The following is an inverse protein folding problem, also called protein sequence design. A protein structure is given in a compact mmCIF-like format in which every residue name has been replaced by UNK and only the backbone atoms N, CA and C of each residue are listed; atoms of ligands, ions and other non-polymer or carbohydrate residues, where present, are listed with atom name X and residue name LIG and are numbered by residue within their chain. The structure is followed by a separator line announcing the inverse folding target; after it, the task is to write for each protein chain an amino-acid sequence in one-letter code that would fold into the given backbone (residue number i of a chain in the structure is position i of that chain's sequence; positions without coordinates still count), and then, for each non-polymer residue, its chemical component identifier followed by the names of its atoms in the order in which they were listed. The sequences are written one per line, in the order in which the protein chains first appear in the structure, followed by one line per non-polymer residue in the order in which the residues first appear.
data_IF_313548344029
#
_entry.id   IF_313548344029
#
_cell.length_a   1.000
_cell.length_b   1.000
_cell.length_c   1.000
_cell.angle_alpha   90.00
_cell.angle_beta   90.00
_cell.angle_gamma   90.00
#
_symmetry.space_group_name_H-M   'P 1'
#
loop_
_entity.id
_entity.type
_entity.pdbx_description
1 polymer ?
#
# COMPACT_ATOMS: atom_id res chain seq x y z
N UNK A 1 -45.84 -20.54 4.29
CA UNK A 1 -45.70 -20.54 2.71
C UNK A 1 -44.73 -20.19 2.46
N UNK A 2 -43.30 -20.50 2.01
CA UNK A 2 -42.12 -20.24 2.28
C UNK A 2 -41.57 -20.33 0.62
N UNK A 3 -40.85 -19.36 0.26
CA UNK A 3 -39.90 -19.15 -0.93
C UNK A 3 -38.67 -19.23 -0.49
N UNK A 4 -38.10 -20.35 -0.80
CA UNK A 4 -36.44 -20.49 -0.89
C UNK A 4 -35.88 -19.81 -2.25
N UNK A 5 -35.45 -18.76 -1.57
CA UNK A 5 -34.62 -18.26 -2.96
C UNK A 5 -33.17 -18.86 -3.01
N UNK A 6 -32.91 -19.84 -4.19
CA UNK A 6 -31.87 -20.28 -4.78
C UNK A 6 -30.96 -19.84 -4.44
N UNK A 7 -29.66 -19.94 -4.45
CA UNK A 7 -28.15 -20.04 -3.90
C UNK A 7 -27.45 -19.86 -5.51
N UNK A 8 -27.24 -19.17 -5.57
CA UNK A 8 -26.40 -19.21 -7.25
C UNK A 8 -24.63 -19.69 -6.82
N UNK A 9 -24.37 -20.43 -7.24
CA UNK A 9 -22.86 -21.07 -6.94
C UNK A 9 -22.10 -19.76 -8.08
N UNK A 10 -21.25 -19.09 -7.56
CA UNK A 10 -20.05 -18.71 -8.23
C UNK A 10 -18.95 -19.30 -8.53
N UNK A 11 -18.85 -19.43 -9.73
CA UNK A 11 -17.59 -20.13 -10.13
C UNK A 11 -16.45 -19.85 -9.70
N UNK A 12 -15.36 -21.37 -9.07
CA UNK A 12 -14.17 -20.99 -8.45
C UNK A 12 -13.16 -21.00 -9.56
N UNK A 13 -12.22 -19.60 -9.83
CA UNK A 13 -10.67 -19.96 -10.18
C UNK A 13 -10.02 -20.75 -9.96
N UNK A 14 -9.33 -21.59 -10.90
CA UNK A 14 -8.41 -22.57 -10.10
C UNK A 14 -7.16 -21.55 -9.73
N UNK A 15 -6.83 -22.07 -8.36
CA UNK A 15 -5.40 -21.36 -8.14
C UNK A 15 -4.95 -20.51 -7.07
N UNK A 16 -5.28 -21.34 -5.89
CA UNK A 16 -4.53 -20.34 -4.70
C UNK A 16 -4.82 -21.50 -3.61
N UNK A 17 -3.09 -21.71 -2.85
CA UNK A 17 -2.97 -22.81 -1.55
C UNK A 17 -3.94 -22.65 -0.96
N UNK A 18 -4.53 -23.94 -0.54
CA UNK A 18 -5.31 -24.24 0.59
C UNK A 18 -5.59 -23.95 2.03
N UNK A 19 -4.34 -24.08 2.14
CA UNK A 19 -3.52 -24.43 3.53
C UNK A 19 -3.00 -23.55 4.20
N UNK A 20 -2.76 -22.20 4.47
CA UNK A 20 -2.21 -21.25 4.56
C UNK A 20 -2.86 -20.69 5.79
N UNK A 21 -2.37 -20.29 6.66
CA UNK A 21 -2.85 -19.70 7.81
C UNK A 21 -3.05 -18.11 7.42
N UNK A 22 -3.85 -17.05 7.82
CA UNK A 22 -4.34 -15.76 7.73
C UNK A 22 -4.51 -15.02 9.01
N UNK A 23 -3.75 -14.08 9.61
CA UNK A 23 -4.04 -13.15 10.29
C UNK A 23 -4.94 -11.47 9.78
N UNK A 24 -6.08 -11.32 10.24
CA UNK A 24 -6.53 -10.11 9.98
C UNK A 24 -5.97 -8.80 10.81
N UNK A 25 -5.35 -7.68 10.13
CA UNK A 25 -5.92 -6.38 11.12
C UNK A 25 -6.11 -5.37 10.22
N UNK A 26 -6.69 -4.47 10.77
CA UNK A 26 -7.94 -3.26 10.47
C UNK A 26 -7.23 -1.72 10.65
N UNK A 27 -6.29 -0.97 9.45
CA UNK A 27 -6.24 0.28 9.79
C UNK A 27 -7.37 1.44 9.04
N UNK A 28 -7.33 2.55 9.91
CA UNK A 28 -7.93 3.72 9.25
C UNK A 28 -7.86 4.63 9.73
N UNK A 29 -7.68 5.52 9.56
CA UNK A 29 -6.32 7.27 9.44
C UNK A 29 -7.65 7.79 11.00
N UNK A 30 -8.88 7.49 10.93
CA UNK A 30 -9.64 8.12 12.24
C UNK A 30 -10.04 6.92 13.09
N UNK A 31 -10.80 7.09 14.16
CA UNK A 31 -11.25 6.47 14.98
C UNK A 31 -12.77 6.16 15.33
N UNK A 32 -13.75 7.02 14.22
CA UNK A 32 -15.06 7.11 14.28
C UNK A 32 -15.97 5.98 14.60
N UNK A 33 -15.19 5.19 13.81
CA UNK A 33 -15.66 3.77 13.61
C UNK A 33 -15.38 2.64 14.57
N UNK A 34 -14.74 3.02 15.70
CA UNK A 34 -14.31 2.50 16.71
C UNK A 34 -15.63 1.65 17.56
N UNK A 35 -16.33 2.85 17.95
CA UNK A 35 -17.63 2.05 18.77
C UNK A 35 -18.58 1.44 18.49
N UNK A 36 -18.83 1.74 17.04
CA UNK A 36 -20.10 0.89 16.42
C UNK A 36 -19.17 -0.49 15.99
N UNK A 37 -17.56 -1.07 15.98
CA UNK A 37 -17.04 -1.89 16.00
C UNK A 37 -16.64 -2.76 16.85
N UNK A 38 -16.48 -2.07 17.95
CA UNK A 38 -16.41 -2.74 19.24
C UNK A 38 -17.66 -3.18 19.86
N UNK A 39 -19.02 -2.53 19.71
CA UNK A 39 -19.99 -2.90 19.91
C UNK A 39 -20.74 -4.08 19.02
N UNK A 40 -20.28 -4.34 17.42
CA UNK A 40 -20.21 -5.28 16.71
C UNK A 40 -19.77 -6.57 17.31
N UNK A 41 -18.58 -6.29 17.43
CA UNK A 41 -17.26 -7.36 17.77
C UNK A 41 -17.74 -8.26 19.72
N UNK A 42 -17.99 -7.22 20.37
CA UNK A 42 -19.20 -7.61 21.08
C UNK A 42 -20.12 -8.49 21.08
N UNK A 43 -20.95 -8.50 20.24
CA UNK A 43 -21.78 -9.30 19.98
C UNK A 43 -22.10 -10.44 19.28
N UNK A 44 -20.54 -10.75 18.22
CA UNK A 44 -20.26 -11.57 17.43
C UNK A 44 -18.76 -11.00 17.36
N UNK A 45 -18.15 -12.24 18.37
CA UNK A 45 -16.53 -11.75 18.90
C UNK A 45 -16.29 -12.68 17.56
N UNK A 46 -15.05 -11.57 16.80
CA UNK A 46 -13.88 -11.80 15.25
C UNK A 46 -12.89 -13.38 16.33
N UNK A 47 -12.39 -13.92 15.12
CA UNK A 47 -11.71 -15.61 15.97
C UNK A 47 -10.30 -14.77 16.44
N UNK A 48 -9.34 -16.12 16.56
CA UNK A 48 -7.91 -16.07 17.23
C UNK A 48 -7.33 -15.15 16.43
N UNK A 49 -7.51 -15.45 14.75
CA UNK A 49 -6.99 -14.66 13.18
C UNK A 49 -7.04 -13.02 13.24
N UNK A 50 -7.99 -12.39 14.18
CA UNK A 50 -7.88 -11.19 13.98
C UNK A 50 -7.17 -10.75 14.92
N UNK A 51 -5.87 -10.27 14.16
CA UNK A 51 -4.73 -9.58 14.90
C UNK A 51 -5.09 -8.12 15.48
N UNK A 52 -5.92 -7.70 15.13
CA UNK A 52 -6.76 -6.26 15.90
C UNK A 52 -6.54 -5.03 14.97
N UNK A 53 -6.99 -3.54 15.50
CA UNK A 53 -6.96 -2.66 14.52
C UNK A 53 -6.32 -1.33 15.53
N UNK A 54 -6.03 -0.77 14.36
CA UNK A 54 -5.64 0.77 15.15
C UNK A 54 -5.71 1.98 14.30
N UNK A 55 -5.55 3.14 14.48
CA UNK A 55 -5.13 4.65 13.58
C UNK A 55 -3.89 5.03 13.40
N UNK A 56 -2.80 4.26 14.10
CA UNK A 56 -1.72 4.64 13.71
C UNK A 56 -0.95 3.40 13.34
N UNK A 57 -0.37 3.57 11.97
CA UNK A 57 0.12 2.89 10.84
C UNK A 57 1.39 2.00 11.16
N UNK A 58 1.87 3.38 12.11
CA UNK A 58 3.70 2.71 12.47
C UNK A 58 3.28 1.63 13.55
N UNK A 59 2.37 2.01 14.90
CA UNK A 59 1.98 1.07 15.99
C UNK A 59 1.70 -0.42 15.18
N UNK A 60 0.91 0.33 14.56
CA UNK A 60 0.06 -1.44 14.09
C UNK A 60 1.18 -2.42 13.36
N UNK A 61 1.70 -1.28 12.36
CA UNK A 61 2.62 -2.37 11.45
C UNK A 61 4.13 -2.89 12.76
N UNK A 62 4.15 -2.32 13.93
CA UNK A 62 5.26 -2.66 14.96
C UNK A 62 4.45 -3.64 15.60
N UNK A 63 3.60 -4.06 16.18
CA UNK A 63 2.35 -4.95 16.56
C UNK A 63 2.62 -6.34 15.76
N UNK A 64 1.85 -5.84 14.77
CA UNK A 64 1.97 -6.90 13.24
C UNK A 64 3.55 -7.72 13.24
N UNK A 65 4.82 -7.11 13.39
CA UNK A 65 5.84 -7.76 13.31
C UNK A 65 6.11 -8.73 14.79
N UNK A 66 5.70 -7.95 15.83
CA UNK A 66 6.10 -8.86 17.48
C UNK A 66 5.17 -10.35 16.85
N UNK A 67 3.79 -9.85 16.59
CA UNK A 67 3.04 -11.22 16.84
C UNK A 67 3.13 -12.16 15.47
N UNK A 68 4.07 -11.57 14.25
CA UNK A 68 4.77 -12.19 13.71
C UNK A 68 6.25 -13.17 14.18
N UNK A 69 6.57 -12.28 14.58
CA UNK A 69 7.97 -13.18 15.53
C UNK A 69 7.32 -14.06 16.71
N UNK A 70 6.45 -14.14 17.40
CA UNK A 70 5.74 -15.25 18.12
C UNK A 70 5.31 -16.21 17.61
N UNK A 71 4.71 -15.94 16.48
CA UNK A 71 4.30 -17.36 15.54
C UNK A 71 5.47 -18.11 15.24
N UNK A 72 6.57 -17.01 14.67
CA UNK A 72 7.63 -18.37 14.14
C UNK A 72 8.49 -18.82 15.12
N UNK A 73 8.30 -18.28 16.37
CA UNK A 73 8.88 -19.17 17.60
C UNK A 73 7.93 -20.06 18.45
N UNK A 74 6.22 -19.74 18.16
CA UNK A 74 5.41 -20.86 18.50
C UNK A 74 4.92 -22.07 17.65
N UNK A 75 5.02 -21.41 16.35
CA UNK A 75 4.18 -22.18 15.35
C UNK A 75 5.42 -22.77 14.31
N UNK A 76 4.75 -23.74 13.40
CA UNK A 76 5.37 -24.38 12.11
C UNK A 76 5.19 -23.40 10.97
N UNK A 77 4.01 -23.04 11.15
CA UNK A 77 3.69 -22.31 9.73
C UNK A 77 3.74 -20.14 10.53
N UNK A 78 4.52 -20.65 11.06
CA UNK A 78 4.88 -18.62 11.63
C UNK A 78 5.52 -17.95 10.47
N UNK A 79 6.57 -18.18 9.59
CA UNK A 79 6.91 -17.91 8.15
C UNK A 79 6.04 -17.85 7.10
N UNK A 80 5.25 -18.70 7.17
CA UNK A 80 4.00 -18.49 5.82
C UNK A 80 3.39 -18.31 6.22
N UNK A 81 2.68 -17.92 7.36
CA UNK A 81 1.87 -17.28 7.55
C UNK A 81 1.14 -16.28 6.83
N UNK A 82 -0.25 -15.58 6.41
CA UNK A 82 -0.19 -14.22 5.62
C UNK A 82 -0.88 -13.42 6.27
N UNK A 83 -0.56 -12.01 6.44
CA UNK A 83 -0.90 -11.01 7.30
C UNK A 83 -1.96 -10.56 6.07
N UNK A 84 -2.86 -9.79 6.18
CA UNK A 84 -3.86 -9.21 5.84
C UNK A 84 -3.92 -8.26 6.69
N UNK A 85 -3.87 -6.56 6.10
CA UNK A 85 -4.08 -5.21 6.66
C UNK A 85 -5.04 -5.00 5.49
N UNK A 86 -6.24 -4.36 6.34
CA UNK A 86 -7.19 -4.47 5.57
C UNK A 86 -7.53 -2.56 5.69
N UNK A 87 -7.79 -1.67 4.73
CA UNK A 87 -7.76 -0.71 4.88
C UNK A 87 -8.72 -0.09 4.17
N UNK A 88 -10.25 -0.11 5.20
CA UNK A 88 -11.65 0.09 4.51
C UNK A 88 -11.51 1.62 4.24
N UNK A 89 -12.25 2.20 3.97
CA UNK A 89 -12.45 4.03 3.04
C UNK A 89 -13.77 4.19 2.45
N UNK A 90 -14.35 4.80 3.23
CA UNK A 90 -15.80 5.29 2.92
C UNK A 90 -15.17 6.39 1.77
N UNK A 91 -14.04 7.05 1.93
CA UNK A 91 -13.52 8.39 1.23
C UNK A 91 -12.14 7.99 0.81
N UNK A 92 -12.04 8.83 -0.14
CA UNK A 92 -10.37 8.37 -0.49
C UNK A 92 -9.01 8.91 0.53
N UNK A 93 -8.43 7.81 0.81
CA UNK A 93 -7.38 7.92 1.68
C UNK A 93 -6.33 7.50 0.67
N UNK A 94 -5.12 8.72 1.08
CA UNK A 94 -4.00 8.87 0.25
C UNK A 94 -3.01 8.87 1.80
N UNK A 95 -2.43 8.39 1.57
CA UNK A 95 -1.16 8.16 2.58
C UNK A 95 0.14 8.91 1.51
N UNK A 96 0.35 9.73 1.38
CA UNK A 96 1.06 10.70 0.99
C UNK A 96 2.53 11.00 1.47
N UNK A 97 3.02 10.29 2.74
CA UNK A 97 4.15 10.13 3.59
C UNK A 97 5.09 8.97 2.59
N UNK A 98 5.89 8.83 2.41
CA UNK A 98 6.66 7.84 2.16
C UNK A 98 6.92 6.54 3.03
N UNK A 99 6.20 5.63 2.53
CA UNK A 99 6.22 4.41 3.52
C UNK A 99 7.04 2.86 2.85
N UNK A 100 7.85 2.61 4.07
CA UNK A 100 8.19 1.38 3.54
C UNK A 100 7.95 0.23 4.61
N UNK A 101 7.36 -1.23 4.22
CA UNK A 101 7.01 -2.16 5.09
C UNK A 101 8.42 -2.80 5.11
N UNK A 102 8.63 -3.09 6.59
CA UNK A 102 9.80 -4.10 6.78
C UNK A 102 9.62 -5.38 6.81
N UNK A 103 10.48 -6.31 6.15
CA UNK A 103 10.61 -7.33 5.13
C UNK A 103 10.33 -8.32 6.64
N UNK A 104 10.04 -8.68 7.70
CA UNK A 104 9.67 -9.51 9.02
C UNK A 104 8.18 -9.41 8.74
N UNK A 105 7.21 -8.70 7.92
CA UNK A 105 6.07 -8.63 7.46
C UNK A 105 5.32 -9.64 6.54
N UNK A 106 6.37 -9.88 6.17
CA UNK A 106 5.94 -10.95 4.71
C UNK A 106 5.82 -12.12 4.90
N UNK A 107 4.77 -12.93 4.48
CA UNK A 107 4.21 -12.47 3.33
C UNK A 107 3.11 -11.36 4.22
N UNK A 108 2.94 -10.42 3.23
CA UNK A 108 1.76 -9.09 3.35
C UNK A 108 1.03 -8.96 2.74
N UNK A 109 -0.46 -9.16 2.71
CA UNK A 109 -1.01 -8.59 1.58
C UNK A 109 -1.82 -7.14 2.18
N UNK A 110 -2.66 -6.15 1.50
CA UNK A 110 -2.94 -4.89 1.52
C UNK A 110 -4.37 -5.19 0.99
N UNK A 111 -5.35 -4.93 1.79
CA UNK A 111 -7.08 -4.59 0.85
C UNK A 111 -7.37 -3.56 1.07
N UNK A 112 -7.58 -2.67 0.34
CA UNK A 112 -8.15 -1.21 0.26
C UNK A 112 -9.77 -1.84 0.26
N UNK A 113 -10.64 -0.76 -0.35
CA UNK A 113 -11.69 -0.49 -0.73
C UNK A 113 -11.85 0.30 -2.37
N UNK A 114 -12.32 -1.14 -3.59
CA UNK A 114 -12.92 -0.61 -4.81
C UNK A 114 -14.12 -0.01 -4.87
N UNK A 115 -15.03 1.24 -5.10
CA UNK A 115 -15.98 1.34 -5.79
C UNK A 115 -16.60 2.17 -7.09
N UNK A 116 -16.94 1.85 -7.69
CA UNK A 116 -17.33 2.26 -9.20
C UNK A 116 -16.03 1.96 -9.73
N UNK A 117 -15.32 0.87 -9.76
CA UNK A 117 -13.75 0.64 -10.66
C UNK A 117 -12.58 1.60 -9.87
N UNK A 118 -12.73 2.05 -9.11
CA UNK A 118 -12.14 2.99 -9.08
C UNK A 118 -11.56 2.92 -7.09
N UNK A 119 -9.92 2.39 -7.11
CA UNK A 119 -9.53 2.44 -5.66
C UNK A 119 -9.62 3.52 -5.03
N UNK A 120 -9.90 3.88 -4.02
CA UNK A 120 -10.22 4.73 -2.53
C UNK A 120 -9.14 4.50 -1.69
N UNK A 121 -7.92 3.85 -2.01
CA UNK A 121 -6.76 4.04 -0.69
C UNK A 121 -5.03 3.97 -2.19
N UNK A 122 -4.86 5.04 -1.78
CA UNK A 122 -3.49 5.01 -2.33
C UNK A 122 -1.79 5.37 -1.39
N UNK A 123 -1.34 4.49 -1.48
CA UNK A 123 0.14 4.70 -0.47
C UNK A 123 1.04 4.58 -1.92
N UNK A 124 1.89 6.33 -1.29
CA UNK A 124 3.51 6.31 -1.49
C UNK A 124 4.48 5.28 -0.78
N UNK A 125 4.52 4.24 -1.96
CA UNK A 125 5.62 3.14 -1.50
C UNK A 125 6.86 3.69 -1.99
N UNK A 126 7.81 3.37 -1.28
CA UNK A 126 9.33 3.46 -1.98
C UNK A 126 9.92 2.48 -2.34
N UNK A 127 9.42 1.61 -2.25
CA UNK A 127 9.55 0.00 -3.05
C UNK A 127 8.84 -0.87 -2.77
N UNK A 128 8.42 -1.79 -3.50
CA UNK A 128 7.54 -3.20 -3.12
C UNK A 128 8.45 -4.31 -3.02
N UNK A 129 8.61 -4.79 -2.07
CA UNK A 129 8.53 -6.16 -1.34
C UNK A 129 8.38 -7.09 -2.66
N UNK A 130 8.83 -8.32 -2.99
CA UNK A 130 8.11 -8.88 -3.70
C UNK A 130 7.09 -9.78 -3.21
N UNK A 131 7.10 -10.16 -2.11
CA UNK A 131 6.23 -10.67 -1.02
C UNK A 131 4.93 -9.80 -0.80
N UNK A 132 5.00 -8.25 -0.72
CA UNK A 132 3.87 -7.63 -0.83
C UNK A 132 2.84 -7.77 -2.06
N UNK A 133 1.64 -8.29 -1.20
CA UNK A 133 0.54 -8.16 -2.12
C UNK A 133 -0.44 -6.94 -2.36
N UNK A 134 -1.17 -5.92 -3.02
CA UNK A 134 -1.90 -4.60 -3.24
C UNK A 134 -2.91 -5.58 -3.68
N UNK A 135 -3.77 -5.23 -2.99
CA UNK A 135 -5.62 -5.64 -3.55
C UNK A 135 -6.27 -4.25 -3.38
N UNK A 136 -7.01 -3.92 -4.57
CA UNK A 136 -7.80 -2.68 -4.57
C UNK A 136 -6.87 -1.01 -4.07
N UNK A 137 -5.75 -1.43 -4.03
CA UNK A 137 -4.58 -0.33 -3.67
C UNK A 137 -3.61 0.23 -4.69
N UNK A 138 -4.22 1.29 -4.91
CA UNK A 138 -3.23 1.76 -5.85
C UNK A 138 -1.91 2.62 -5.42
N UNK A 139 -0.97 2.40 -5.91
CA UNK A 139 0.41 2.71 -5.83
C UNK A 139 0.34 4.75 -6.22
N UNK A 140 1.03 5.75 -5.19
CA UNK A 140 1.26 6.91 -5.81
C UNK A 140 2.12 7.09 -6.21
N UNK A 141 1.84 7.17 -7.75
CA UNK A 141 2.77 8.10 -8.94
C UNK A 141 3.12 9.02 -8.68
N UNK A 142 5.05 8.62 -8.23
CA UNK A 142 5.55 9.87 -7.99
C UNK A 142 6.27 10.49 -8.92
N UNK A 143 5.68 11.43 -9.39
CA UNK A 143 6.16 12.32 -10.87
C UNK A 143 7.49 13.09 -10.46
N UNK A 144 8.67 11.95 -10.28
CA UNK A 144 9.51 12.48 -10.12
C UNK A 144 10.86 12.88 -11.77
N UNK A 145 10.02 12.46 -12.64
CA UNK A 145 10.22 12.92 -13.75
C UNK A 145 10.20 14.33 -14.82
N UNK A 146 10.03 15.33 -13.66
CA UNK A 146 9.89 16.73 -14.46
C UNK A 146 11.68 16.86 -14.25
N UNK A 147 11.69 16.76 -13.05
CA UNK A 147 13.38 17.51 -12.56
C UNK A 147 14.88 17.14 -13.17
N UNK A 148 14.83 15.53 -13.67
CA UNK A 148 15.95 15.53 -14.30
C UNK A 148 15.66 15.64 -15.85
N UNK A 149 14.38 16.09 -16.43
CA UNK A 149 14.22 16.52 -18.27
C UNK A 149 14.60 17.77 -17.91
N UNK A 150 14.05 18.86 -16.77
CA UNK A 150 14.55 20.07 -16.64
C UNK A 150 15.86 20.41 -17.00
N UNK A 151 16.63 19.46 -15.71
CA UNK A 151 18.06 19.51 -15.86
C UNK A 151 18.84 19.43 -17.05
N UNK A 152 18.18 18.81 -17.82
CA UNK A 152 19.15 17.98 -19.00
C UNK A 152 18.86 19.20 -20.28
N UNK A 153 17.83 19.55 -20.04
CA UNK A 153 17.13 20.80 -21.28
C UNK A 153 17.92 22.17 -20.81
N UNK A 154 18.40 22.77 -19.58
CA UNK A 154 18.79 23.71 -19.22
C UNK A 154 20.11 23.38 -19.23
N UNK A 155 21.08 21.67 -19.17
CA UNK A 155 22.52 21.93 -19.55
C UNK A 155 22.73 21.94 -21.20
N UNK A 156 21.89 21.70 -22.19
CA UNK A 156 21.55 21.54 -23.56
C UNK A 156 21.75 23.25 -23.93
N UNK A 157 21.11 23.34 -22.99
CA UNK A 157 20.80 25.40 -23.84
C UNK A 157 22.19 26.64 -22.89
N UNK A 158 22.89 25.90 -22.00
CA UNK A 158 23.72 26.26 -21.84
C UNK A 158 25.24 26.17 -22.54
N UNK A 159 24.92 25.13 -23.12
CA UNK A 159 25.93 24.98 -24.43
C UNK A 159 26.22 25.34 -25.69
N UNK A 160 24.95 25.49 -26.33
CA UNK A 160 24.75 26.33 -27.21
C UNK A 160 25.06 28.36 -26.69
N UNK A 161 24.49 28.98 -25.57
CA UNK A 161 24.70 29.95 -25.34
C UNK A 161 26.41 30.17 -25.22
N UNK A 162 27.31 29.11 -24.90
CA UNK A 162 28.65 29.86 -24.70
C UNK A 162 29.26 29.73 -26.14
N UNK A 163 28.94 28.94 -26.83
CA UNK A 163 29.14 28.52 -28.07
C UNK A 163 28.94 30.02 -29.09
N UNK A 164 27.72 30.84 -29.05
CA UNK A 164 27.51 31.82 -29.78
C UNK A 164 28.42 32.82 -29.35
N UNK A 165 28.41 33.29 -27.84
CA UNK A 165 29.40 34.17 -27.61
C UNK A 165 30.92 34.19 -28.16
N UNK A 166 31.44 32.97 -28.23
CA UNK A 166 32.91 32.99 -28.65
C UNK A 166 32.91 32.98 -30.03
N UNK A 167 31.95 33.21 -31.27
CA UNK A 167 31.78 33.58 -32.03
C UNK A 167 31.59 34.94 -32.47
N UNK A 168 31.16 35.95 -31.59
CA UNK A 168 31.07 36.94 -31.70
C UNK A 168 32.17 38.30 -30.97
N UNK A 169 33.01 37.01 -30.15
CA UNK A 169 34.16 38.30 -29.72
C UNK A 169 35.45 37.71 -30.84
N UNK A 170 34.98 36.90 -31.82
CA UNK A 170 36.52 36.75 -32.93
C UNK A 170 35.98 37.83 -34.20
N UNK A 171 35.15 37.99 -34.17
CA UNK A 171 34.85 38.78 -35.59
C UNK A 171 35.25 40.25 -35.07
N UNK A 172 35.08 40.83 -33.70
CA UNK A 172 35.31 42.19 -34.02
C UNK A 172 36.15 42.94 -33.48
N UNK A 173 37.05 43.61 -34.69
CA UNK A 173 38.87 43.92 -34.39
C UNK A 173 38.70 45.44 -33.34
N UNK A 174 39.65 45.29 -32.72
CA UNK A 174 40.21 46.08 -31.85
C UNK A 174 39.81 47.82 -32.09
N UNK A 175 39.41 48.83 -31.63
CA UNK A 175 39.31 50.36 -32.21
C UNK A 175 40.29 50.91 -31.19
#
# INVERSE_FOLDING_TARGET
MCMALSRTSSESTPGLRTDAVHYFYVWHFDTDWYQYFEDANLQSPLGPEFGGYGHDLVALCLRMRTDRETLIETTDYGRTAIFHLLVPAYEGTVISAPFVFHEGLMPLTITGQRHGGVDRVWFNLRRQPRDLRLEFVSILEREEKSIEKIGLVGLVACWFGVAGCAVAMGACPPR
#
